data_IF_190205341402
#
_entry.id   IF_190205341402
#
_cell.length_a   1.000
_cell.length_b   1.000
_cell.length_c   1.000
_cell.angle_alpha   90.00
_cell.angle_beta   90.00
_cell.angle_gamma   90.00
#
_symmetry.space_group_name_H-M   'P 1'
#
loop_
_entity.id
_entity.type
_entity.pdbx_description
1 polymer ?
#
# COMPACT_ATOMS: atom_id res chain seq x y z
N UNK A 1 1.85 -0.50 -5.35
CA UNK A 1 2.12 -1.42 -4.01
C UNK A 1 3.25 -2.49 -3.91
N UNK A 2 3.49 -3.27 -3.11
CA UNK A 2 4.44 -4.01 -3.39
C UNK A 2 4.06 -5.34 -2.60
N UNK A 3 4.79 -6.42 -3.32
CA UNK A 3 4.96 -7.81 -2.78
C UNK A 3 5.54 -8.33 -1.31
N UNK A 4 5.27 -9.18 -0.42
CA UNK A 4 5.18 -9.68 0.56
C UNK A 4 5.37 -11.05 0.59
N UNK A 5 6.53 -11.82 0.99
CA UNK A 5 6.20 -13.30 1.03
C UNK A 5 6.71 -13.26 2.31
N UNK A 6 5.44 -14.08 3.02
CA UNK A 6 5.25 -14.49 4.33
C UNK A 6 5.69 -16.04 4.95
N UNK A 7 6.67 -16.17 5.26
CA UNK A 7 6.96 -17.57 5.77
C UNK A 7 6.18 -18.22 7.23
N UNK A 8 5.60 -17.38 7.74
CA UNK A 8 4.31 -17.64 8.77
C UNK A 8 3.17 -16.79 8.20
N UNK A 9 1.99 -17.40 9.10
CA UNK A 9 0.53 -16.85 8.99
C UNK A 9 1.03 -15.59 9.68
N UNK A 10 0.33 -14.35 9.43
CA UNK A 10 0.99 -12.97 10.27
C UNK A 10 -0.49 -12.56 10.24
N UNK A 11 -0.52 -11.26 11.48
CA UNK A 11 -1.61 -10.36 10.99
C UNK A 11 -1.24 -8.90 11.34
N UNK A 12 -1.12 -8.24 10.26
CA UNK A 12 -1.10 -6.69 10.19
C UNK A 12 -1.56 -5.98 11.15
N UNK A 13 -0.76 -4.54 11.54
CA UNK A 13 -1.46 -4.01 12.65
C UNK A 13 -1.61 -2.02 12.28
N UNK A 14 -0.86 -1.96 11.29
CA UNK A 14 0.02 -0.65 11.61
C UNK A 14 0.19 -0.86 9.93
N UNK A 15 -0.40 0.50 8.81
CA UNK A 15 -0.27 0.61 7.71
C UNK A 15 0.09 2.67 7.73
N UNK A 16 1.58 2.62 7.62
CA UNK A 16 1.57 3.97 6.59
C UNK A 16 2.58 4.31 5.38
N UNK A 17 2.38 5.52 4.85
CA UNK A 17 2.69 6.06 3.99
C UNK A 17 3.32 7.39 4.31
N UNK A 18 4.38 7.87 3.66
CA UNK A 18 4.76 9.29 3.66
C UNK A 18 4.39 10.00 2.12
N UNK A 19 3.87 10.99 2.42
CA UNK A 19 3.80 12.23 0.98
C UNK A 19 4.12 13.09 0.82
N UNK A 20 5.25 13.87 0.44
CA UNK A 20 5.55 15.22 0.08
C UNK A 20 5.21 15.90 0.09
N UNK A 21 4.17 16.06 -0.83
CA UNK A 21 3.57 17.53 -1.28
C UNK A 21 2.33 16.92 -2.03
N UNK A 22 1.09 17.63 -1.54
CA UNK A 22 -0.22 17.49 -2.68
C UNK A 22 -0.60 18.72 -3.11
N UNK A 23 -0.53 19.48 -4.30
CA UNK A 23 -1.57 20.34 -4.86
C UNK A 23 -3.03 20.20 -4.76
N UNK A 24 -3.27 18.93 -5.07
CA UNK A 24 -5.21 18.43 -4.75
C UNK A 24 -5.49 19.11 -3.64
N UNK A 25 -6.95 19.64 -4.07
CA UNK A 25 -7.78 20.05 -2.93
C UNK A 25 -8.03 19.05 -2.04
N UNK A 26 -8.73 18.02 -2.22
CA UNK A 26 -8.44 16.73 -1.80
C UNK A 26 -8.18 15.54 -2.59
N UNK A 27 -7.41 14.65 -2.10
CA UNK A 27 -7.01 13.36 -2.26
C UNK A 27 -7.07 12.10 -1.56
N UNK A 28 -7.80 11.26 -1.74
CA UNK A 28 -8.65 10.09 -1.10
C UNK A 28 -8.16 8.83 -2.04
N UNK A 29 -6.86 8.47 -0.98
CA UNK A 29 -6.34 7.10 -0.97
C UNK A 29 -6.93 6.01 -0.05
N UNK A 30 -6.82 4.51 -0.69
CA UNK A 30 -7.14 3.76 -0.31
C UNK A 30 -5.99 2.19 -0.24
N UNK A 31 -6.21 2.39 1.14
CA UNK A 31 -5.17 0.69 1.56
C UNK A 31 -5.64 -0.43 1.21
N UNK A 32 -5.00 -1.03 0.01
CA UNK A 32 -4.93 -2.51 -0.27
C UNK A 32 -4.20 -3.60 0.61
N UNK A 33 -4.65 -4.79 0.82
CA UNK A 33 -3.85 -5.79 1.31
C UNK A 33 -4.68 -7.24 0.69
N UNK A 34 -4.03 -7.69 -0.16
CA UNK A 34 -4.51 -8.84 -0.93
C UNK A 34 -3.24 -10.12 -0.66
N UNK A 35 -4.18 -10.80 -0.67
CA UNK A 35 -3.49 -12.86 -0.63
C UNK A 35 -3.21 -12.70 -2.10
N UNK A 36 -2.08 -12.87 -2.69
CA UNK A 36 -2.06 -13.03 -3.97
C UNK A 36 -1.22 -15.28 -4.60
N UNK A 37 -1.65 -15.39 -5.63
CA UNK A 37 -0.50 -16.47 -5.88
C UNK A 37 0.87 -16.44 -6.14
N UNK A 38 1.80 -17.40 -6.32
CA UNK A 38 3.08 -17.39 -6.65
C UNK A 38 3.20 -16.46 -7.81
N UNK A 39 2.08 -16.66 -8.68
CA UNK A 39 2.40 -16.54 -9.90
C UNK A 39 1.88 -15.02 -10.31
N UNK A 40 1.52 -14.14 -9.23
CA UNK A 40 1.07 -12.63 -9.18
C UNK A 40 -0.16 -12.29 -10.18
N UNK A 41 -1.34 -13.36 -10.26
CA UNK A 41 -2.37 -13.38 -11.40
C UNK A 41 -3.43 -13.53 -10.42
N UNK A 42 -3.84 -13.96 -9.16
CA UNK A 42 -5.01 -13.74 -8.43
C UNK A 42 -4.84 -12.76 -7.21
N UNK A 43 -5.46 -11.96 -7.25
CA UNK A 43 -5.50 -11.36 -5.81
C UNK A 43 -6.40 -10.97 -5.30
N UNK A 44 -6.78 -11.58 -3.77
CA UNK A 44 -7.87 -12.03 -2.99
C UNK A 44 -8.14 -10.61 -1.81
N UNK A 45 -8.71 -10.22 -2.10
CA UNK A 45 -9.22 -8.86 -0.72
C UNK A 45 -9.14 -9.59 0.53
N UNK A 46 -8.05 -9.15 1.78
CA UNK A 46 -8.13 -9.25 2.83
C UNK A 46 -8.74 -8.17 3.79
N UNK A 47 -9.00 -7.06 3.49
CA UNK A 47 -9.68 -6.19 3.84
C UNK A 47 -11.00 -6.17 4.55
N UNK A 48 -11.68 -6.25 5.32
CA UNK A 48 -13.27 -6.74 5.96
C UNK A 48 -13.87 -5.35 4.97
N UNK A 49 -13.37 -4.30 5.56
CA UNK A 49 -13.84 -2.88 5.46
C UNK A 49 -12.78 -1.99 5.08
N UNK A 50 -13.23 -0.92 4.18
CA UNK A 50 -12.02 -0.42 3.10
C UNK A 50 -11.92 1.00 4.10
N UNK A 51 -10.23 1.03 3.92
CA UNK A 51 -9.95 1.97 5.02
C UNK A 51 -9.00 3.22 4.04
N UNK A 52 -9.42 4.28 4.75
CA UNK A 52 -9.25 5.33 3.26
C UNK A 52 -8.11 6.50 4.03
N UNK A 53 -7.43 7.52 3.64
CA UNK A 53 -6.56 8.34 4.01
C UNK A 53 -6.95 9.25 3.25
N UNK A 54 -7.33 10.19 3.40
CA UNK A 54 -7.58 11.84 3.12
C UNK A 54 -6.70 12.62 2.88
N UNK A 55 -5.93 13.22 2.14
CA UNK A 55 -4.87 13.98 1.88
C UNK A 55 -5.39 15.53 1.51
N UNK A 56 -4.93 16.43 2.08
CA UNK A 56 -5.08 17.71 1.72
C UNK A 56 -4.43 18.72 1.14
N UNK A 57 -4.50 19.70 0.59
CA UNK A 57 -3.14 20.48 -0.01
C UNK A 57 -1.98 20.81 1.27
N UNK A 58 -0.71 20.49 1.30
CA UNK A 58 0.02 20.63 2.11
C UNK A 58 1.04 21.41 0.54
N UNK A 59 2.57 22.02 1.08
CA UNK A 59 3.39 22.02 0.65
C UNK A 59 4.39 21.45 1.52
N UNK A 60 4.51 20.81 2.93
CA UNK A 60 5.31 19.84 3.55
C UNK A 60 5.25 18.26 3.88
N UNK A 61 6.42 17.90 3.85
CA UNK A 61 5.83 16.34 4.11
C UNK A 61 5.09 16.14 5.74
N UNK A 62 4.51 14.75 5.13
CA UNK A 62 3.51 14.17 6.11
C UNK A 62 3.09 12.24 5.78
N UNK A 63 3.59 12.10 7.17
CA UNK A 63 3.27 10.62 7.28
C UNK A 63 1.82 9.96 8.05
N UNK A 64 0.92 9.60 7.43
CA UNK A 64 -0.23 9.01 7.26
C UNK A 64 -0.11 7.53 7.87
N UNK A 65 -0.70 7.33 9.03
CA UNK A 65 -0.70 6.04 9.37
C UNK A 65 -2.17 5.57 10.04
N UNK A 66 -2.51 4.52 9.68
CA UNK A 66 -3.87 3.59 10.04
C UNK A 66 -3.31 2.30 10.89
N UNK A 67 -4.25 2.42 11.58
CA UNK A 67 -4.52 1.18 12.74
C UNK A 67 -5.38 0.40 11.59
N UNK A 68 -4.76 -1.11 11.19
CA UNK A 68 -5.24 -2.15 10.63
C UNK A 68 -5.65 -3.36 12.00
N UNK A 69 -6.15 -4.43 11.05
CA UNK A 69 -6.06 -5.81 11.84
C UNK A 69 -6.42 -6.60 10.77
N UNK A 70 -5.43 -7.28 10.55
CA UNK A 70 -5.77 -7.99 9.46
C UNK A 70 -5.18 -9.32 9.48
N UNK A 71 -5.77 -10.60 9.74
CA UNK A 71 -4.97 -11.88 9.07
C UNK A 71 -4.66 -11.42 7.48
N UNK A 72 -2.81 -11.99 7.33
CA UNK A 72 -2.51 -12.82 6.51
C UNK A 72 -1.89 -13.90 6.22
N UNK A 73 -2.49 -15.18 5.41
CA UNK A 73 -2.53 -15.85 5.50
C UNK A 73 -0.56 -16.05 4.66
N UNK A 74 0.09 -16.54 5.26
CA UNK A 74 1.52 -18.14 5.04
C UNK A 74 1.52 -17.53 3.20
N UNK A 75 2.48 -16.92 2.66
CA UNK A 75 3.09 -16.77 1.18
C UNK A 75 3.02 -16.00 0.35
N UNK A 76 2.15 -15.13 -0.51
CA UNK A 76 2.61 -14.02 -1.28
C UNK A 76 1.14 -13.22 -1.00
N UNK A 77 1.46 -12.23 -0.75
CA UNK A 77 0.07 -10.70 -0.71
C UNK A 77 1.05 -9.67 -1.26
N UNK A 78 -0.16 -9.11 -1.57
CA UNK A 78 0.47 -7.66 -2.13
C UNK A 78 -0.01 -6.16 -1.11
N UNK A 79 0.68 -5.15 -0.84
CA UNK A 79 0.47 -4.58 0.23
C UNK A 79 0.20 -2.56 -0.40
N UNK A 80 -0.49 -1.94 -0.56
CA UNK A 80 -0.35 -0.62 -1.47
C UNK A 80 -1.65 0.61 -1.20
N UNK A 81 -1.21 0.78 -1.64
CA UNK A 81 -2.20 2.11 -2.20
C UNK A 81 -3.37 2.01 -3.53
N UNK A 82 -4.35 3.19 -3.48
CA UNK A 82 -4.73 2.60 -4.67
C UNK A 82 -5.51 4.47 -4.66
N UNK A 83 -5.44 5.63 -5.71
CA UNK A 83 -6.12 6.09 -5.52
C UNK A 83 -7.91 6.32 -6.21
N UNK A 84 -8.21 6.76 -5.27
CA UNK A 84 -9.79 6.63 -5.27
C UNK A 84 -10.67 7.59 -5.56
N UNK A 85 -10.26 9.12 -5.14
CA UNK A 85 -10.52 10.77 -5.74
C UNK A 85 -9.73 11.32 -5.27
N UNK A 86 -9.18 12.43 -6.86
CA UNK A 86 -8.20 13.33 -6.70
C UNK A 86 -9.39 14.36 -7.26
N UNK A 87 -9.53 15.64 -6.60
CA UNK A 87 -10.14 16.66 -6.84
C UNK A 87 -9.57 17.89 -6.71
N UNK A 88 -9.30 18.52 -8.28
CA UNK A 88 -8.28 19.82 -8.40
C UNK A 88 -8.27 19.81 -9.80
N UNK A 89 -7.36 20.71 -9.82
CA UNK A 89 -7.20 21.16 -11.48
C UNK A 89 -6.59 20.24 -12.46
N UNK A 90 -6.17 20.40 -13.69
CA UNK A 90 -5.35 19.66 -14.70
C UNK A 90 -3.89 19.75 -14.26
N UNK A 91 -3.28 20.55 -14.09
CA UNK A 91 -2.02 20.55 -13.32
C UNK A 91 -1.56 20.17 -12.07
N UNK A 92 -2.56 20.28 -11.37
CA UNK A 92 -2.22 19.64 -9.94
C UNK A 92 -1.62 18.38 -9.83
N UNK A 93 -0.75 18.14 -8.70
CA UNK A 93 0.14 16.68 -9.07
C UNK A 93 0.38 16.65 -7.18
N UNK A 94 0.69 15.38 -7.17
CA UNK A 94 0.62 14.63 -6.10
C UNK A 94 2.36 14.19 -5.83
N UNK A 95 3.27 14.15 -4.97
CA UNK A 95 4.40 14.28 -5.31
C UNK A 95 4.57 12.94 -3.55
N UNK A 96 5.19 12.03 -3.96
CA UNK A 96 5.90 11.05 -3.05
C UNK A 96 7.38 11.09 -2.91
N UNK A 97 7.74 11.18 -1.39
CA UNK A 97 9.43 11.30 -1.40
C UNK A 97 9.52 9.69 -1.97
N UNK A 98 10.85 9.92 -2.34
CA UNK A 98 11.48 8.96 -3.19
C UNK A 98 12.05 7.84 -2.20
N UNK A 99 12.21 6.37 -2.29
CA UNK A 99 12.91 5.51 -1.48
C UNK A 99 13.53 4.42 -2.48
N UNK A 100 14.38 3.12 -1.91
CA UNK A 100 15.42 2.60 -2.65
C UNK A 100 14.80 1.41 -3.26
N UNK A 101 13.32 0.77 -2.76
CA UNK A 101 12.78 0.08 -2.80
C UNK A 101 12.09 0.45 -4.43
N UNK A 102 11.52 -1.34 -4.74
CA UNK A 102 10.95 -0.74 -6.14
C UNK A 102 9.76 -0.77 -5.82
N UNK A 103 9.07 -0.44 -5.94
CA UNK A 103 6.86 -0.48 -6.23
C UNK A 103 6.66 -1.04 -7.34
N UNK A 104 5.89 -1.53 -7.29
CA UNK A 104 4.95 -1.96 -8.71
C UNK A 104 3.52 -1.39 -9.05
N UNK A 105 3.22 -0.91 -9.95
CA UNK A 105 1.67 -0.25 -10.53
C UNK A 105 0.53 -1.36 -10.75
N UNK A 106 -0.52 -2.33 -10.52
CA UNK A 106 -1.08 -2.89 -10.90
C UNK A 106 -2.23 -2.22 -11.73
N UNK A 107 -2.52 -2.21 -12.92
CA UNK A 107 -3.43 -1.74 -14.05
C UNK A 107 -4.56 -2.33 -13.64
N UNK A 108 -6.16 -1.73 -14.43
CA UNK A 108 -7.44 -2.09 -14.34
C UNK A 108 -7.22 -3.42 -15.15
N UNK A 109 -6.34 -3.87 -16.07
CA UNK A 109 -6.38 -4.72 -16.81
C UNK A 109 -5.39 -6.12 -16.07
N UNK A 110 -5.20 -6.16 -14.90
CA UNK A 110 -4.19 -7.03 -14.22
C UNK A 110 -3.04 -7.01 -14.62
N UNK A 111 -2.05 -6.09 -15.56
CA UNK A 111 -0.61 -6.10 -15.85
C UNK A 111 -0.26 -5.18 -14.64
N UNK A 112 0.84 -5.92 -14.46
CA UNK A 112 2.40 -5.13 -13.33
C UNK A 112 2.98 -4.97 -13.78
N UNK A 113 3.51 -3.81 -13.56
CA UNK A 113 4.75 -3.34 -13.61
C UNK A 113 5.57 -2.34 -12.83
N UNK A 114 6.78 -2.22 -12.40
CA UNK A 114 7.82 -1.74 -11.61
C UNK A 114 7.41 0.01 -11.93
N UNK A 115 7.29 0.42 -11.01
CA UNK A 115 7.02 2.25 -11.04
C UNK A 115 8.26 2.64 -11.50
N UNK A 116 9.52 1.96 -11.34
CA UNK A 116 10.72 2.28 -11.71
C UNK A 116 11.86 1.71 -11.13
N UNK A 117 12.74 1.42 -11.55
CA UNK A 117 13.57 0.48 -11.37
C UNK A 117 14.37 0.64 -9.85
N UNK A 118 14.43 2.01 -9.42
CA UNK A 118 15.39 2.21 -8.51
C UNK A 118 14.73 2.51 -7.47
N UNK A 119 13.08 3.52 -7.68
CA UNK A 119 12.81 4.21 -6.75
C UNK A 119 11.33 3.77 -6.60
N UNK A 120 10.94 4.11 -5.31
CA UNK A 120 9.50 3.28 -4.98
C UNK A 120 8.97 4.63 -4.15
N UNK A 121 7.70 4.18 -3.93
CA UNK A 121 6.65 4.80 -2.70
C UNK A 121 7.17 4.52 -1.53
N UNK A 122 7.22 5.04 -0.49
CA UNK A 122 7.56 4.71 0.98
C UNK A 122 6.87 4.59 1.72
N UNK A 123 5.65 3.19 1.63
CA UNK A 123 4.74 2.85 2.69
C UNK A 123 5.45 2.00 3.31
N UNK A 124 5.03 1.96 4.19
CA UNK A 124 5.49 0.51 5.24
C UNK A 124 4.15 -0.21 6.01
N UNK A 125 4.68 -1.63 6.40
CA UNK A 125 3.80 -2.34 7.14
C UNK A 125 4.25 -2.39 8.66
N UNK A 126 3.31 -2.65 9.80
CA UNK A 126 4.10 -3.47 10.95
C UNK A 126 3.13 -4.45 11.58
N UNK A 127 3.82 -5.56 11.76
CA UNK A 127 2.66 -6.84 12.26
C UNK A 127 3.31 -7.91 13.19
N UNK A 128 3.00 -8.84 13.30
CA UNK A 128 3.53 -9.83 14.13
C UNK A 128 3.29 -11.49 12.99
N UNK A 129 3.83 -12.05 13.34
CA UNK A 129 3.86 -13.48 12.97
C UNK A 129 3.34 -14.43 14.12
N UNK A 130 2.57 -15.69 13.42
CA UNK A 130 2.14 -16.60 14.21
C UNK A 130 3.10 -18.40 14.10
N UNK A 131 3.83 -17.89 14.88
CA UNK A 131 4.41 -19.56 15.11
C UNK A 131 3.88 -20.61 16.20
N UNK A 132 4.37 -21.31 14.89
CA UNK A 132 3.84 -22.67 16.35
C UNK A 132 4.98 -23.45 16.81
N UNK A 133 4.66 -22.87 18.69
CA UNK A 133 5.73 -23.96 18.93
C UNK A 133 5.43 -25.30 19.40
N UNK A 134 6.41 -26.17 18.68
CA UNK A 134 6.08 -27.73 19.14
C UNK A 134 6.90 -27.83 20.48
N UNK A 135 5.96 -28.23 21.88
CA UNK A 135 6.91 -28.39 22.67
C UNK A 135 7.15 -30.05 23.18
#
# INVERSE_FOLDING_TARGET
GDFLSLKHDARLTEFSVDVHRSDFYMAVLRVVVYQTDKEHKVFTPLLKEPIYIEVFPSGEPQTFSRKISVFVPKGEAWVGIQFVEMRGKDYDRFFFPSTINTCYIRFTDGKIRPLNKRLGIPFSVKGYDYIVVNE
#
